data_IF_190485937090
#
_entry.id   IF_190485937090
#
_cell.length_a   1.000
_cell.length_b   1.000
_cell.length_c   1.000
_cell.angle_alpha   90.00
_cell.angle_beta   90.00
_cell.angle_gamma   90.00
#
_symmetry.space_group_name_H-M   'P 1'
#
loop_
_entity.id
_entity.type
_entity.pdbx_description
1 polymer ?
#
# COMPACT_ATOMS: atom_id res chain seq x y z
N UNK A 1 -12.21 -17.34 -18.20
CA UNK A 1 -13.03 -15.80 -17.58
C UNK A 1 -12.37 -15.09 -18.91
N UNK A 2 -13.09 -14.64 -19.43
CA UNK A 2 -12.66 -13.35 -20.10
C UNK A 2 -12.25 -11.97 -19.37
N UNK A 3 -10.86 -11.56 -19.99
CA UNK A 3 -10.05 -10.42 -19.18
C UNK A 3 -11.00 -9.10 -18.79
N UNK A 4 -12.17 -9.29 -19.47
CA UNK A 4 -13.00 -7.85 -18.95
C UNK A 4 -13.99 -8.66 -17.77
N UNK A 5 -13.86 -9.65 -17.79
CA UNK A 5 -14.98 -10.32 -17.00
C UNK A 5 -14.46 -10.09 -15.88
N UNK A 6 -13.14 -10.79 -15.29
CA UNK A 6 -12.40 -10.34 -14.40
C UNK A 6 -11.93 -8.80 -14.05
N UNK A 7 -11.63 -8.01 -14.82
CA UNK A 7 -11.83 -6.58 -14.19
C UNK A 7 -13.24 -6.15 -13.76
N UNK A 8 -13.76 -7.04 -14.05
CA UNK A 8 -15.29 -6.29 -14.03
C UNK A 8 -15.59 -7.08 -12.50
N UNK A 9 -14.76 -8.17 -12.14
CA UNK A 9 -15.32 -8.92 -10.69
C UNK A 9 -14.22 -8.30 -9.76
N UNK A 10 -13.11 -7.63 -10.26
CA UNK A 10 -12.31 -6.56 -9.35
C UNK A 10 -13.08 -5.50 -8.72
N UNK A 11 -13.90 -4.83 -10.32
CA UNK A 11 -14.61 -3.50 -9.38
C UNK A 11 -15.74 -4.19 -8.39
N UNK A 12 -16.71 -4.95 -8.36
CA UNK A 12 -17.52 -5.68 -7.84
C UNK A 12 -16.99 -5.96 -6.44
N UNK A 13 -16.05 -6.64 -6.32
CA UNK A 13 -15.20 -7.07 -5.35
C UNK A 13 -14.76 -6.15 -4.18
N UNK A 14 -14.15 -4.96 -4.52
CA UNK A 14 -13.83 -3.45 -4.31
C UNK A 14 -14.77 -3.12 -4.23
N UNK A 15 -16.22 -2.23 -4.68
CA UNK A 15 -17.35 -2.14 -3.82
C UNK A 15 -17.89 -2.65 -2.91
N UNK A 16 -17.87 -4.04 -2.85
CA UNK A 16 -18.53 -4.84 -2.02
C UNK A 16 -17.54 -5.01 -0.58
N UNK A 17 -15.94 -4.71 -1.03
CA UNK A 17 -15.03 -4.58 0.36
C UNK A 17 -15.14 -3.23 0.88
N UNK A 18 -15.84 -2.22 0.16
CA UNK A 18 -15.27 -1.11 0.80
C UNK A 18 -16.94 -0.54 1.13
N UNK A 19 -18.06 -1.51 0.66
CA UNK A 19 -19.60 -1.43 1.67
C UNK A 19 -19.00 -1.91 3.19
N UNK A 20 -18.41 -3.34 2.86
CA UNK A 20 -18.36 -4.07 4.17
C UNK A 20 -17.70 -3.54 5.15
N UNK A 21 -16.33 -2.82 5.13
CA UNK A 21 -15.56 -1.90 5.24
C UNK A 21 -16.12 -0.51 6.30
N UNK A 22 -17.54 -0.04 5.94
CA UNK A 22 -18.01 0.84 6.27
C UNK A 22 -19.21 -0.17 6.81
N UNK A 23 -20.13 -1.11 6.60
CA UNK A 23 -20.87 -1.60 7.49
C UNK A 23 -20.08 -2.10 9.40
N UNK A 24 -18.71 -2.53 9.24
CA UNK A 24 -17.99 -3.11 10.17
C UNK A 24 -17.04 -2.00 10.99
N UNK A 25 -17.39 -0.65 10.21
CA UNK A 25 -16.53 0.52 10.84
C UNK A 25 -15.01 0.38 11.08
N UNK A 26 -14.48 -0.49 9.73
CA UNK A 26 -12.79 -1.09 9.71
C UNK A 26 -12.28 -0.18 8.40
N UNK A 27 -11.26 0.08 8.49
CA UNK A 27 -10.40 1.58 7.50
C UNK A 27 -11.09 0.37 6.56
N UNK A 28 -11.07 0.53 5.05
CA UNK A 28 -10.85 -0.61 4.40
C UNK A 28 -10.14 -1.30 3.42
N UNK A 29 -8.80 -0.91 3.24
CA UNK A 29 -7.86 -1.33 3.22
C UNK A 29 -7.82 -2.59 3.62
N UNK A 30 -8.04 -2.96 4.93
CA UNK A 30 -8.17 -4.47 5.47
C UNK A 30 -9.39 -5.46 5.04
N UNK A 31 -10.38 -5.14 4.52
CA UNK A 31 -11.21 -6.03 3.50
C UNK A 31 -10.42 -6.40 2.45
N UNK A 32 -9.97 -4.96 1.80
CA UNK A 32 -9.48 -5.46 0.80
C UNK A 32 -8.24 -6.22 0.35
N UNK A 33 -7.61 -5.86 1.57
CA UNK A 33 -5.96 -7.08 1.43
C UNK A 33 -7.03 -8.31 2.15
N UNK A 34 -7.80 -8.62 2.86
CA UNK A 34 -8.31 -10.28 3.23
C UNK A 34 -8.99 -10.99 2.07
N UNK A 35 -9.68 -9.71 1.23
CA UNK A 35 -10.16 -10.47 -0.21
C UNK A 35 -9.20 -10.70 -1.13
N UNK A 36 -8.18 -9.83 -0.97
CA UNK A 36 -7.20 -9.96 -1.94
C UNK A 36 -6.07 -10.95 -1.99
N UNK A 37 -5.82 -11.36 -0.49
CA UNK A 37 -4.97 -12.63 -0.22
C UNK A 37 -6.04 -13.96 -0.64
N UNK A 38 -7.14 -14.05 -0.24
CA UNK A 38 -8.17 -15.04 -0.42
C UNK A 38 -7.95 -15.21 -1.80
N UNK A 39 -8.57 -14.32 -2.55
CA UNK A 39 -9.36 -14.50 -4.20
C UNK A 39 -7.50 -14.85 -5.10
N UNK A 40 -7.05 -14.15 -4.53
CA UNK A 40 -5.14 -13.93 -5.06
C UNK A 40 -4.65 -15.27 -5.14
N UNK A 41 -3.60 -15.67 -4.14
CA UNK A 41 -2.52 -17.03 -3.81
C UNK A 41 -3.62 -18.12 -3.43
N UNK A 42 -4.91 -17.98 -2.67
CA UNK A 42 -5.46 -19.09 -2.13
C UNK A 42 -6.38 -19.57 -2.79
N UNK A 43 -7.25 -18.74 -3.96
CA UNK A 43 -7.88 -19.92 -4.57
C UNK A 43 -7.45 -19.77 -5.94
N UNK A 44 -6.85 -18.83 -6.04
CA UNK A 44 -5.70 -19.03 -7.65
C UNK A 44 -7.08 -18.40 -8.90
N UNK A 45 -8.41 -17.35 -8.68
CA UNK A 45 -8.99 -17.06 -9.55
C UNK A 45 -8.73 -15.50 -9.92
N UNK A 46 -7.57 -15.19 -9.52
CA UNK A 46 -7.10 -13.70 -9.72
C UNK A 46 -5.88 -13.92 -9.52
N UNK A 47 -4.78 -13.63 -10.91
CA UNK A 47 -3.70 -14.29 -11.13
C UNK A 47 -3.14 -12.51 -11.28
N UNK A 48 -3.04 -11.72 -10.87
CA UNK A 48 -3.01 -10.16 -11.91
C UNK A 48 -1.50 -10.43 -12.24
N UNK A 49 -0.79 -10.80 -12.51
CA UNK A 49 0.67 -10.84 -13.05
C UNK A 49 0.22 -11.47 -14.60
N UNK A 50 -0.33 -12.52 -14.76
CA UNK A 50 -1.10 -12.92 -15.99
C UNK A 50 -2.29 -11.53 -16.69
N UNK A 51 -3.11 -11.47 -15.17
CA UNK A 51 -4.07 -10.57 -16.37
C UNK A 51 -3.69 -9.11 -16.59
N UNK A 52 -2.48 -8.19 -16.10
CA UNK A 52 -1.51 -7.01 -16.62
C UNK A 52 -0.06 -6.99 -17.06
N UNK A 53 0.32 -8.19 -16.94
CA UNK A 53 1.31 -8.63 -17.50
C UNK A 53 2.43 -7.51 -17.56
N UNK A 54 3.23 -6.91 -18.69
CA UNK A 54 4.09 -5.66 -18.44
C UNK A 54 3.44 -4.37 -18.21
N UNK A 55 2.40 -4.39 -17.84
CA UNK A 55 1.46 -3.02 -17.10
C UNK A 55 0.78 -3.06 -16.06
N UNK A 56 1.46 -4.17 -15.09
CA UNK A 56 1.53 -4.68 -13.99
C UNK A 56 2.13 -3.36 -13.03
N UNK A 57 3.22 -3.14 -13.51
CA UNK A 57 4.30 -1.96 -12.13
C UNK A 57 4.02 -1.11 -12.81
N UNK A 58 3.48 -0.79 -14.07
CA UNK A 58 2.87 0.84 -14.61
C UNK A 58 1.76 1.00 -14.04
N UNK A 59 0.86 0.34 -13.90
CA UNK A 59 -0.47 0.40 -13.00
C UNK A 59 -0.21 0.71 -11.84
N UNK A 60 0.52 0.11 -11.24
CA UNK A 60 0.56 0.03 -9.48
C UNK A 60 1.50 1.69 -9.10
N UNK A 61 2.75 2.04 -10.20
CA UNK A 61 3.32 3.19 -10.15
C UNK A 61 2.48 4.07 -9.99
N UNK A 62 1.64 4.18 -11.03
CA UNK A 62 0.58 5.35 -11.53
C UNK A 62 -0.28 5.23 -9.82
N UNK A 63 -1.12 4.30 -9.62
CA UNK A 63 -1.86 4.29 -8.55
C UNK A 63 -1.24 5.04 -7.20
N UNK A 64 -0.29 4.59 -7.43
CA UNK A 64 0.69 4.96 -5.97
C UNK A 64 0.80 6.37 -5.95
N UNK A 65 1.12 6.62 -7.14
CA UNK A 65 1.73 7.96 -7.47
C UNK A 65 0.69 9.12 -7.18
N UNK A 66 -0.73 8.84 -7.76
CA UNK A 66 -2.00 9.46 -7.47
C UNK A 66 -2.43 9.28 -6.05
N UNK A 67 -2.31 8.11 -5.63
CA UNK A 67 -2.73 8.16 -3.73
C UNK A 67 -1.91 9.61 -3.24
N UNK A 68 -0.48 9.44 -3.54
CA UNK A 68 0.12 10.35 -2.85
C UNK A 68 -0.10 11.82 -3.14
N UNK A 69 -0.12 11.79 -4.64
CA UNK A 69 -0.34 13.22 -5.03
C UNK A 69 -2.07 13.87 -4.39
N UNK A 70 -3.11 13.15 -4.10
CA UNK A 70 -4.30 12.59 -3.47
C UNK A 70 -4.24 13.44 -2.38
N UNK A 71 -3.51 13.02 -1.47
CA UNK A 71 -3.04 12.58 -0.02
C UNK A 71 -2.39 14.29 -0.10
N UNK A 72 -1.20 14.89 -1.19
CA UNK A 72 -0.73 16.17 -1.00
C UNK A 72 -1.13 17.39 -0.90
N UNK A 73 -2.24 17.41 -1.78
CA UNK A 73 -3.29 18.17 -2.44
C UNK A 73 -4.22 18.58 -1.48
N UNK A 74 -4.49 17.55 -0.15
CA UNK A 74 -5.32 17.88 0.97
C UNK A 74 -4.90 18.38 2.07
N UNK A 75 -3.77 18.42 2.08
CA UNK A 75 -2.41 18.94 2.65
C UNK A 75 -2.88 20.60 2.75
N UNK A 76 -3.00 21.04 4.15
CA UNK A 76 -3.17 22.39 4.80
C UNK A 76 -1.73 22.77 4.88
N UNK A 77 -1.37 23.84 4.29
CA UNK A 77 0.10 23.98 4.59
C UNK A 77 0.04 25.27 5.76
N UNK A 78 -0.97 26.18 5.77
CA UNK A 78 -1.10 27.00 7.42
C UNK A 78 -1.18 26.07 8.82
N UNK A 79 -1.66 25.01 8.75
CA UNK A 79 -1.74 24.08 9.62
C UNK A 79 -0.15 23.59 10.37
N UNK A 80 0.79 23.18 8.82
CA UNK A 80 2.30 22.82 8.83
C UNK A 80 2.88 23.86 9.52
N UNK A 81 2.46 25.57 9.22
CA UNK A 81 3.73 26.22 9.31
C UNK A 81 3.41 26.69 10.68
N UNK A 82 2.59 26.59 11.91
CA UNK A 82 2.25 26.21 13.26
C UNK A 82 3.18 25.79 13.72
N UNK A 83 2.97 23.99 13.31
CA UNK A 83 4.06 23.20 14.22
C UNK A 83 4.97 22.61 12.84
N UNK A 84 5.51 23.22 12.41
CA UNK A 84 6.69 22.86 11.09
C UNK A 84 7.74 22.16 11.29
N UNK A 85 8.36 22.26 12.32
CA UNK A 85 9.78 22.15 13.28
C UNK A 85 9.51 21.00 13.28
N UNK A 86 8.60 20.16 14.15
CA UNK A 86 7.99 19.15 14.51
C UNK A 86 7.88 18.10 12.73
N UNK A 87 6.89 18.33 12.81
CA UNK A 87 6.29 17.83 11.20
C UNK A 87 8.07 17.43 10.33
N UNK A 88 8.75 18.39 10.36
CA UNK A 88 9.47 18.06 9.18
C UNK A 88 10.81 17.26 9.96
N UNK A 89 10.99 17.50 11.56
CA UNK A 89 12.11 16.84 12.22
C UNK A 89 11.63 15.23 11.98
N UNK A 90 9.92 15.24 12.14
CA UNK A 90 9.02 13.59 12.11
C UNK A 90 9.38 13.22 10.92
N UNK A 91 8.88 13.51 9.86
CA UNK A 91 9.26 13.00 8.37
C UNK A 91 10.52 13.30 7.92
N UNK A 92 12.15 13.81 7.73
CA UNK A 92 13.21 13.65 7.76
C UNK A 92 14.26 12.32 8.63
N UNK A 93 14.27 13.19 9.95
CA UNK A 93 15.46 12.36 10.78
C UNK A 93 14.60 11.06 11.13
N UNK A 94 13.11 11.36 11.71
CA UNK A 94 12.38 10.29 12.06
C UNK A 94 12.52 9.22 11.02
N UNK A 95 12.09 9.40 9.98
CA UNK A 95 12.06 8.60 8.64
C UNK A 95 13.03 7.77 8.30
N UNK A 96 14.61 8.28 8.68
CA UNK A 96 15.98 7.98 8.73
C UNK A 96 15.90 7.07 9.60
N UNK A 97 16.04 7.13 10.95
CA UNK A 97 15.67 6.92 11.97
C UNK A 97 14.69 5.30 12.26
N UNK A 98 13.56 4.99 11.62
CA UNK A 98 12.90 4.17 11.61
C UNK A 98 13.50 3.45 10.33
N UNK A 99 13.97 3.94 9.08
CA UNK A 99 14.80 3.43 8.17
C UNK A 99 16.17 2.05 8.79
N UNK A 100 16.66 2.81 9.72
CA UNK A 100 17.74 2.15 10.22
C UNK A 100 17.32 1.19 11.27
N UNK A 101 16.44 1.74 12.45
CA UNK A 101 16.14 0.39 13.03
C UNK A 101 15.54 -0.48 12.39
N UNK A 102 14.58 0.02 11.65
CA UNK A 102 13.63 -1.60 11.04
C UNK A 102 14.95 -2.23 10.30
N UNK A 103 15.79 -1.48 9.78
CA UNK A 103 17.14 -2.48 8.72
C UNK A 103 17.81 -3.24 9.71
N UNK A 104 18.10 -2.94 10.70
CA UNK A 104 19.22 -3.17 11.53
C UNK A 104 18.15 -4.06 12.30
N UNK A 105 17.31 -4.25 12.77
CA UNK A 105 16.07 -5.25 13.45
C UNK A 105 16.09 -6.43 12.72
N UNK A 106 15.59 -6.52 11.35
CA UNK A 106 15.61 -7.45 10.16
C UNK A 106 16.67 -8.36 10.10
N UNK A 107 18.19 -7.70 9.80
CA UNK A 107 18.79 -8.16 9.62
C UNK A 107 19.29 -9.07 10.81
N UNK A 108 19.30 -8.63 12.26
CA UNK A 108 19.11 -9.40 13.38
C UNK A 108 18.31 -10.24 13.86
N UNK A 109 16.90 -10.32 13.38
CA UNK A 109 15.99 -10.91 13.67
C UNK A 109 16.25 -12.41 12.66
N UNK A 110 15.75 -12.06 11.45
CA UNK A 110 15.95 -12.44 10.29
C UNK A 110 16.94 -12.79 9.28
N UNK A 111 18.33 -13.01 10.06
CA UNK A 111 19.33 -13.31 9.18
C UNK A 111 20.03 -13.10 8.00
N UNK A 112 18.72 -12.11 7.37
CA UNK A 112 18.92 -11.30 6.14
C UNK A 112 20.25 -10.43 5.86
N UNK A 113 20.88 -10.46 4.60
CA UNK A 113 21.94 -9.79 4.53
C UNK A 113 21.23 -8.05 3.93
N UNK A 114 22.78 -7.38 4.52
CA UNK A 114 21.93 -6.28 4.14
C UNK A 114 21.60 -5.12 3.89
N UNK A 115 21.70 -5.81 1.78
CA UNK A 115 20.93 -5.62 0.97
C UNK A 115 19.22 -5.42 1.05
N UNK A 116 18.89 -6.73 1.60
CA UNK A 116 17.34 -6.94 1.54
C UNK A 116 17.02 -6.33 2.87
N UNK A 117 17.97 -6.39 3.82
CA UNK A 117 17.29 -5.44 5.21
C UNK A 117 17.01 -4.44 4.86
N UNK A 118 17.59 -4.06 3.93
CA UNK A 118 17.25 -2.02 3.99
C UNK A 118 16.27 -1.58 3.28
N UNK A 119 16.07 -2.77 2.45
CA UNK A 119 14.07 -2.60 1.76
C UNK A 119 13.47 -2.42 2.65
N UNK A 120 13.26 -3.37 3.70
CA UNK A 120 12.06 -3.47 4.20
C UNK A 120 12.23 -2.28 5.63
N UNK A 121 13.28 -1.61 5.91
CA UNK A 121 13.44 -0.46 6.39
C UNK A 121 13.03 0.44 5.78
#
# INVERSE_FOLDING_TARGET
>A
MSDLSMLALIGVLSICCQWLAWRIKLPAILPLLVCGLLVGPTLGWLQPDQLFDHLLFPVVSLAVAVILFEGSLTLKFDEIRGHGRMVTNLVSIGMVVTWITISVATHFIMDWRWEIASLFG
#
